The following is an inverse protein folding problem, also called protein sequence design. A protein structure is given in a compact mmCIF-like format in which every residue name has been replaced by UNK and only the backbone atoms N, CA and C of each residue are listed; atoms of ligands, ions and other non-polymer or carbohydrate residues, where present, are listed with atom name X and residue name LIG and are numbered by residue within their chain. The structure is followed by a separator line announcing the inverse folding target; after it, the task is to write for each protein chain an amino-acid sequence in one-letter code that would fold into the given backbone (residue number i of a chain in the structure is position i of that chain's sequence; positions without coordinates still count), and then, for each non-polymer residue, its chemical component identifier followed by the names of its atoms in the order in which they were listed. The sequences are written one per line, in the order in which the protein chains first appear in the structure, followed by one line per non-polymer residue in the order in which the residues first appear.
data_IF_086038507164
#
_entry.id   IF_086038507164
#
_cell.length_a   1.000
_cell.length_b   1.000
_cell.length_c   1.000
_cell.angle_alpha   90.00
_cell.angle_beta   90.00
_cell.angle_gamma   90.00
#
_symmetry.space_group_name_H-M   'P 1'
#
loop_
_entity.id
_entity.type
_entity.pdbx_description
1 polymer ?
#
# COMPACT_ATOMS: atom_id res chain seq x y z
N UNK A 1 0.32 37.56 3.36
CA UNK A 1 0.50 38.28 4.24
C UNK A 1 0.10 38.08 5.65
N UNK A 2 0.52 39.39 6.48
CA UNK A 2 0.48 38.95 8.19
C UNK A 2 -0.91 40.30 8.28
N UNK A 3 -2.02 39.83 8.76
CA UNK A 3 -2.72 40.71 9.35
C UNK A 3 -2.81 39.95 11.06
N UNK A 4 -3.33 41.71 11.61
CA UNK A 4 -3.36 41.51 13.05
C UNK A 4 -4.64 41.67 13.35
N UNK A 5 -5.36 41.28 14.52
CA UNK A 5 -6.93 42.22 14.81
C UNK A 5 -6.96 42.25 16.08
N UNK A 6 -7.06 43.18 16.36
CA UNK A 6 -6.62 44.09 18.08
C UNK A 6 -7.89 44.25 18.70
N UNK A 7 -8.47 44.08 20.31
CA UNK A 7 -9.31 44.57 20.33
C UNK A 7 -9.79 45.48 20.88
N UNK A 8 -11.23 46.19 20.30
CA UNK A 8 -11.04 47.72 20.03
C UNK A 8 -11.52 48.64 21.34
N UNK A 9 -11.64 47.64 22.63
CA UNK A 9 -11.54 48.62 23.93
C UNK A 9 -10.22 49.02 24.29
N UNK A 10 -9.51 47.80 24.73
CA UNK A 10 -8.25 47.99 25.17
C UNK A 10 -7.23 47.97 24.59
N UNK A 11 -7.21 47.81 23.08
CA UNK A 11 -5.99 48.63 21.51
C UNK A 11 -5.33 46.88 22.26
N UNK A 12 -5.66 45.71 22.25
CA UNK A 12 -4.46 44.66 22.79
C UNK A 12 -4.61 43.76 21.63
N UNK A 13 -3.38 42.89 21.39
CA UNK A 13 -3.51 42.15 20.18
C UNK A 13 -4.70 41.30 20.31
N UNK A 14 -5.58 40.71 19.61
CA UNK A 14 -6.02 39.35 20.02
C UNK A 14 -5.80 38.35 19.12
N UNK A 15 -5.63 38.30 17.92
CA UNK A 15 -4.99 37.51 17.11
C UNK A 15 -4.10 38.18 15.58
N UNK A 16 -3.10 37.24 15.45
CA UNK A 16 -2.21 37.43 14.50
C UNK A 16 -2.32 36.20 13.05
N UNK A 17 -2.83 36.26 12.17
CA UNK A 17 -3.32 35.74 10.92
C UNK A 17 -2.33 35.60 9.85
N UNK A 18 -1.57 35.03 9.70
CA UNK A 18 -0.53 34.81 8.17
C UNK A 18 -1.19 34.31 7.32
N UNK A 19 -1.71 34.47 6.12
CA UNK A 19 -1.85 33.78 4.66
C UNK A 19 -0.89 33.43 4.17
N UNK A 20 -0.71 32.69 3.79
CA UNK A 20 0.42 31.90 2.76
C UNK A 20 -0.31 31.64 1.55
N UNK A 21 -0.02 31.61 0.50
CA UNK A 21 -0.19 30.54 -0.64
C UNK A 21 -0.04 28.58 -0.02
N UNK A 22 -0.93 27.89 -0.45
CA UNK A 22 -1.07 26.67 -0.21
C UNK A 22 0.50 26.35 -0.78
N UNK A 23 1.27 25.83 -0.45
CA UNK A 23 2.29 24.96 -0.95
C UNK A 23 2.41 23.72 -1.81
N UNK A 24 1.36 23.26 -1.79
CA UNK A 24 0.38 22.23 -2.34
C UNK A 24 -0.72 22.41 -3.29
N UNK A 25 -1.05 22.29 -4.35
CA UNK A 25 -2.38 22.64 -5.23
C UNK A 25 -3.23 21.50 -4.15
N UNK A 26 -4.74 21.36 -4.73
CA UNK A 26 -5.75 20.20 -4.65
C UNK A 26 -5.16 18.96 -5.41
N UNK A 27 -5.26 19.62 -6.44
CA UNK A 27 -4.72 18.23 -7.27
C UNK A 27 -2.98 17.54 -7.32
N UNK A 28 -2.38 18.38 -6.61
CA UNK A 28 -1.20 17.60 -5.26
C UNK A 28 -1.47 17.01 -4.44
N UNK A 29 -2.54 17.38 -3.30
CA UNK A 29 -2.99 16.58 -2.14
C UNK A 29 -4.59 15.26 -3.27
N UNK A 30 -4.58 15.39 -3.83
CA UNK A 30 -5.32 14.00 -4.50
C UNK A 30 -4.70 13.16 -5.30
N UNK A 31 -3.50 13.79 -5.82
CA UNK A 31 -2.50 12.34 -6.45
C UNK A 31 -1.65 12.01 -5.16
N UNK A 32 -1.59 12.79 -4.16
CA UNK A 32 -0.60 12.28 -3.27
C UNK A 32 -1.57 11.24 -2.04
N UNK A 33 -2.71 11.47 -1.97
CA UNK A 33 -4.04 10.84 -1.93
C UNK A 33 -4.08 9.10 -2.83
N UNK A 34 -4.02 9.38 -3.78
CA UNK A 34 -4.13 8.58 -4.96
C UNK A 34 -2.85 7.15 -4.27
N UNK A 35 -1.84 8.14 -4.93
CA UNK A 35 -0.68 7.16 -4.12
C UNK A 35 -1.01 6.52 -3.17
N UNK A 36 -1.20 7.20 -2.08
CA UNK A 36 -1.42 6.36 -0.40
C UNK A 36 -2.16 5.18 -0.77
N UNK A 37 -3.31 5.30 -1.45
CA UNK A 37 -4.50 4.36 -1.59
C UNK A 37 -3.61 3.17 -2.52
N UNK A 38 -3.05 3.53 -3.43
CA UNK A 38 -2.11 2.45 -4.20
C UNK A 38 -1.32 1.82 -3.49
N UNK A 39 -0.49 2.14 -2.92
CA UNK A 39 0.51 2.05 -1.93
C UNK A 39 -0.35 0.79 -0.50
N UNK A 40 -1.04 1.60 -0.10
CA UNK A 40 -2.19 0.74 0.69
C UNK A 40 -2.66 -0.64 0.38
N UNK A 41 -2.99 -0.67 -1.09
CA UNK A 41 -3.54 -1.59 -1.79
C UNK A 41 -2.45 -2.37 -2.41
N UNK A 42 -1.29 -2.24 -1.92
CA UNK A 42 0.28 -3.44 -2.72
C UNK A 42 0.29 -4.31 -1.17
N UNK A 43 0.53 -5.39 -1.79
CA UNK A 43 0.80 -6.47 -1.60
C UNK A 43 2.01 -6.18 0.11
N UNK A 44 1.79 -6.30 1.64
CA UNK A 44 3.35 -6.11 2.51
C UNK A 44 3.73 -7.16 2.40
N UNK A 45 3.91 -8.46 1.68
CA UNK A 45 4.90 -9.41 1.73
C UNK A 45 5.49 -8.97 0.64
N UNK A 46 6.86 -9.78 0.10
CA UNK A 46 7.84 -9.29 -0.78
C UNK A 46 7.37 -9.04 -2.29
N UNK A 47 6.35 -9.44 -2.51
CA UNK A 47 5.61 -9.44 -3.97
C UNK A 47 5.52 -7.92 -4.40
N UNK A 48 5.37 -7.24 -3.79
CA UNK A 48 4.58 -6.14 -3.80
C UNK A 48 3.40 -5.78 -4.79
N UNK A 49 2.94 -6.85 -5.80
CA UNK A 49 1.77 -6.54 -6.07
C UNK A 49 0.42 -6.21 -5.70
N UNK A 50 -0.61 -5.13 -6.82
CA UNK A 50 -1.84 -5.06 -6.04
C UNK A 50 -2.36 -6.50 -5.78
N UNK A 51 -2.96 -5.81 -4.45
CA UNK A 51 -3.97 -6.66 -3.50
C UNK A 51 -5.42 -6.47 -3.86
N UNK A 52 -5.81 -6.05 -4.91
CA UNK A 52 -7.04 -5.60 -5.50
C UNK A 52 -7.87 -6.92 -5.97
N UNK A 53 -8.22 -7.89 -5.30
CA UNK A 53 -8.81 -8.89 -5.76
C UNK A 53 -10.54 -7.98 -6.42
N UNK A 54 -10.55 -8.70 -7.80
CA UNK A 54 -11.93 -8.79 -8.87
C UNK A 54 -12.39 -9.96 -8.31
N UNK A 55 -13.13 -9.37 -7.34
CA UNK A 55 -14.46 -9.96 -6.08
C UNK A 55 -15.78 -9.89 -7.63
N UNK A 56 -16.73 -10.47 -7.62
CA UNK A 56 -17.74 -10.09 -8.08
C UNK A 56 -18.51 -8.87 -7.10
N UNK A 57 -20.01 -8.20 -7.47
CA UNK A 57 -20.38 -7.08 -6.56
C UNK A 57 -20.90 -7.73 -5.25
N UNK A 58 -21.40 -8.98 -5.49
CA UNK A 58 -22.12 -9.27 -4.58
C UNK A 58 -21.06 -10.20 -3.26
N UNK A 59 -20.08 -10.13 -3.90
CA UNK A 59 -19.21 -10.54 -2.80
C UNK A 59 -17.85 -9.46 -2.11
N UNK A 60 -17.88 -8.07 -2.65
CA UNK A 60 -17.26 -6.97 -2.04
C UNK A 60 -17.33 -6.42 -0.96
N UNK A 61 -16.29 -6.60 -0.04
CA UNK A 61 -16.15 -6.19 1.54
C UNK A 61 -17.07 -7.87 2.03
N UNK A 62 -17.09 -8.85 1.94
CA UNK A 62 -17.23 -10.16 2.08
C UNK A 62 -16.53 -11.15 2.97
N UNK A 63 -15.48 -10.48 2.64
CA UNK A 63 -14.32 -11.51 2.58
C UNK A 63 -13.38 -10.80 3.19
N UNK A 64 -12.36 -11.50 4.47
CA UNK A 64 -11.96 -10.52 5.00
C UNK A 64 -10.87 -11.98 5.69
N UNK A 65 -9.81 -11.90 4.98
CA UNK A 65 -8.80 -12.64 5.12
C UNK A 65 -7.70 -12.88 6.83
N UNK A 66 -7.58 -13.80 7.72
CA UNK A 66 -7.02 -13.46 8.97
C UNK A 66 -5.52 -13.21 8.43
N UNK A 67 -5.03 -12.80 9.74
CA UNK A 67 -3.73 -11.93 9.43
C UNK A 67 -2.85 -13.25 9.55
N UNK A 68 -1.51 -13.53 9.03
CA UNK A 68 -0.82 -12.39 8.60
C UNK A 68 -1.69 -12.51 6.67
N UNK A 69 -1.44 -11.32 6.21
CA UNK A 69 -2.33 -11.48 5.03
C UNK A 69 -1.19 -11.30 3.77
N UNK A 70 -1.45 -12.47 3.12
CA UNK A 70 -0.55 -12.56 1.82
C UNK A 70 -1.18 -12.45 0.64
N UNK A 71 -0.59 -11.85 -0.67
CA UNK A 71 -1.25 -12.07 -2.22
C UNK A 71 -1.16 -13.43 -2.38
N UNK A 72 -2.17 -13.73 -3.24
CA UNK A 72 -1.87 -14.96 -3.88
C UNK A 72 -0.72 -15.70 -4.36
N UNK A 73 0.27 -14.68 -4.77
CA UNK A 73 1.34 -15.11 -5.30
C UNK A 73 2.48 -15.30 -4.24
N UNK A 74 2.71 -14.68 -3.55
CA UNK A 74 3.28 -14.98 -2.14
C UNK A 74 2.80 -16.36 -1.44
N UNK A 75 1.59 -16.59 -1.48
CA UNK A 75 1.22 -17.88 -0.97
C UNK A 75 1.29 -19.18 -1.69
N UNK A 76 1.23 -18.46 -3.33
CA UNK A 76 1.92 -19.76 -3.97
C UNK A 76 3.12 -20.28 -3.68
N UNK A 77 4.10 -19.39 -3.86
CA UNK A 77 5.82 -19.18 -3.86
C UNK A 77 6.16 -20.53 -2.70
N UNK A 78 5.52 -19.63 -1.49
CA UNK A 78 5.26 -20.30 0.00
C UNK A 78 5.02 -21.59 0.26
N UNK A 79 4.03 -22.06 -0.43
CA UNK A 79 3.24 -23.38 -0.82
C UNK A 79 4.70 -24.32 -1.43
N UNK A 80 4.96 -24.02 -2.75
CA UNK A 80 6.19 -24.36 -3.62
C UNK A 80 7.60 -24.18 -3.08
N UNK A 81 8.15 -23.50 -1.93
CA UNK A 81 9.21 -23.46 -1.18
C UNK A 81 8.76 -25.01 0.06
N UNK A 82 7.88 -24.98 0.23
CA UNK A 82 7.59 -26.28 1.10
C UNK A 82 7.63 -27.55 0.41
N UNK A 83 7.20 -27.53 -1.09
CA UNK A 83 7.95 -28.65 -1.59
C UNK A 83 9.07 -29.04 -1.69
N UNK A 84 9.85 -28.05 -1.64
CA UNK A 84 11.38 -28.12 -1.73
C UNK A 84 11.78 -28.27 -0.74
N UNK A 85 11.38 -27.95 0.77
CA UNK A 85 11.99 -28.08 2.27
C UNK A 85 12.14 -29.43 2.18
N UNK A 86 13.43 -30.34 2.02
CA UNK A 86 13.48 -31.47 3.06
C UNK A 86 13.99 -32.21 1.44
N UNK A 87 14.44 -31.84 0.21
CA UNK A 87 14.66 -32.46 -0.95
C UNK A 87 16.18 -32.38 -0.86
N UNK A 88 16.78 -33.54 -0.88
CA UNK A 88 18.43 -33.79 -0.91
C UNK A 88 19.04 -32.92 -2.32
N UNK A 89 19.96 -32.28 -2.71
CA UNK A 89 20.86 -32.14 -3.95
C UNK A 89 20.57 -33.25 -5.24
N UNK A 90 20.41 -34.25 -4.13
CA UNK A 90 20.66 -35.69 -5.36
C UNK A 90 19.26 -35.86 -5.48
N UNK A 91 18.35 -35.40 -5.19
CA UNK A 91 17.01 -35.68 -5.75
C UNK A 91 16.61 -34.68 -6.79
N UNK A 92 17.41 -33.20 -6.71
CA UNK A 92 17.20 -32.05 -7.81
C UNK A 92 17.95 -32.12 -8.97
N UNK A 93 18.88 -34.01 -9.41
CA UNK A 93 19.54 -34.18 -10.64
C UNK A 93 18.68 -34.36 -11.46
N UNK A 94 18.30 -32.82 -12.53
CA UNK A 94 17.48 -33.01 -14.26
C UNK A 94 18.25 -34.11 -14.57
N UNK A 95 17.89 -34.99 -14.67
CA UNK A 95 18.53 -36.03 -16.09
C UNK A 95 18.08 -35.35 -17.27
N UNK A 96 18.58 -35.14 -18.06
CA UNK A 96 18.64 -34.33 -19.02
C UNK A 96 18.55 -35.68 -19.92
N UNK A 97 17.84 -35.81 -20.59
CA UNK A 97 17.79 -37.36 -21.71
C UNK A 97 17.22 -36.48 -22.54
N UNK A 98 19.00 -36.77 -23.65
CA UNK A 98 18.37 -35.92 -25.08
C UNK A 98 17.46 -36.94 -25.62
N UNK A 99 16.73 -36.57 -26.62
CA UNK A 99 15.33 -37.15 -27.00
C UNK A 99 16.30 -38.05 -27.97
N UNK A 100 16.02 -38.80 -28.59
CA UNK A 100 16.92 -39.77 -29.77
C UNK A 100 15.49 -39.54 -30.75
#
# INVERSE_FOLDING_TARGET
MTRFEYDDETGRLVRAITEREPEWLEEDLNAAQAAYEEERNRCPGACGLPLDTTVGEANDGAFVAPPPYRCHACEVIIARQKEWDGLEVRDLVFHARRRD
#
